data_IF_161612329738
#
_entry.id   IF_161612329738
#
_cell.length_a   1.000
_cell.length_b   1.000
_cell.length_c   1.000
_cell.angle_alpha   90.00
_cell.angle_beta   90.00
_cell.angle_gamma   90.00
#
_symmetry.space_group_name_H-M   'P 1'
#
loop_
_entity.id
_entity.type
_entity.pdbx_description
1 polymer ?
#
# COMPACT_ATOMS: atom_id res chain seq x y z
N UNK A 1 4.63 6.38 22.46
CA UNK A 1 3.11 5.53 23.16
C UNK A 1 4.03 4.10 24.00
N UNK A 2 3.40 4.25 25.13
CA UNK A 2 4.07 2.80 25.73
C UNK A 2 4.33 1.06 24.72
N UNK A 3 5.05 0.83 24.92
CA UNK A 3 5.27 -0.64 24.51
C UNK A 3 5.19 -1.73 25.08
N UNK A 4 4.11 -1.33 26.14
CA UNK A 4 3.46 -1.95 26.66
C UNK A 4 2.02 -2.91 26.37
N UNK A 5 1.22 -1.43 25.51
CA UNK A 5 0.25 -1.74 25.11
C UNK A 5 0.57 -2.65 23.96
N UNK A 6 0.79 -3.27 22.88
CA UNK A 6 0.88 -4.41 22.27
C UNK A 6 1.24 -5.64 22.93
N UNK A 7 1.87 -5.75 23.43
CA UNK A 7 1.92 -6.85 24.62
C UNK A 7 0.40 -7.03 25.54
N UNK A 8 0.42 -6.30 25.99
CA UNK A 8 -1.06 -6.16 26.47
C UNK A 8 -2.29 -6.51 25.64
N UNK A 9 -2.17 -6.37 24.43
CA UNK A 9 -3.14 -6.39 23.36
C UNK A 9 -3.43 -8.52 23.16
N UNK A 10 -2.16 -9.57 23.60
CA UNK A 10 -2.18 -10.68 23.70
C UNK A 10 -3.29 -11.11 24.86
N UNK A 11 -3.01 -10.84 25.54
CA UNK A 11 -4.40 -10.57 26.55
C UNK A 11 -5.98 -10.81 26.01
N UNK A 12 -6.10 -10.08 24.93
CA UNK A 12 -7.30 -9.78 24.47
C UNK A 12 -7.15 -10.94 23.06
N UNK A 13 -6.35 -11.96 23.20
CA UNK A 13 -6.55 -12.59 21.94
C UNK A 13 -7.66 -13.78 22.49
N UNK A 14 -8.13 -14.12 23.41
CA UNK A 14 -9.48 -15.04 23.19
C UNK A 14 -10.55 -14.06 22.66
N UNK A 15 -10.86 -13.30 22.64
CA UNK A 15 -11.75 -12.34 22.81
C UNK A 15 -11.05 -11.75 21.22
N UNK A 16 -10.33 -11.65 20.82
CA UNK A 16 -10.04 -11.32 18.92
C UNK A 16 -11.05 -12.24 18.30
N UNK A 17 -10.29 -13.95 19.07
CA UNK A 17 -10.10 -15.14 18.19
C UNK A 17 -11.69 -15.43 17.95
N UNK A 18 -13.01 -14.71 18.81
CA UNK A 18 -14.26 -15.29 19.15
C UNK A 18 -14.92 -14.29 18.30
N UNK A 19 -14.56 -12.89 18.15
CA UNK A 19 -15.21 -11.98 17.73
C UNK A 19 -14.58 -11.96 16.09
N UNK A 20 -13.62 -12.27 15.76
CA UNK A 20 -12.83 -12.40 14.35
C UNK A 20 -13.15 -13.70 13.70
N UNK A 21 -13.48 -14.71 14.48
CA UNK A 21 -14.61 -15.82 13.52
C UNK A 21 -16.36 -15.36 13.19
N UNK A 22 -16.54 -14.52 14.00
CA UNK A 22 -17.60 -13.77 14.36
C UNK A 22 -18.21 -12.84 12.89
N UNK A 23 -16.52 -11.83 12.83
CA UNK A 23 -16.91 -11.61 11.41
C UNK A 23 -16.45 -12.57 10.38
N UNK A 24 -15.73 -13.25 10.46
CA UNK A 24 -15.02 -14.23 9.30
C UNK A 24 -16.83 -14.77 8.82
N UNK A 25 -17.52 -14.78 9.29
CA UNK A 25 -18.40 -15.93 9.41
C UNK A 25 -19.70 -15.23 8.78
N UNK A 26 -19.80 -13.58 8.87
CA UNK A 26 -20.99 -12.85 8.59
C UNK A 26 -20.33 -12.22 7.73
N UNK A 27 -19.01 -11.84 7.41
CA UNK A 27 -18.34 -10.92 5.89
C UNK A 27 -18.35 -11.76 4.93
N UNK A 28 -19.06 -11.17 3.68
CA UNK A 28 -19.14 -11.34 2.35
C UNK A 28 -17.45 -11.70 2.05
N UNK A 29 -17.27 -12.54 1.64
CA UNK A 29 -15.94 -12.60 0.62
C UNK A 29 -16.06 -12.56 -0.98
N UNK A 30 -15.43 -11.38 -0.63
CA UNK A 30 -15.35 -10.49 -2.09
C UNK A 30 -13.81 -11.65 -2.72
N UNK A 31 -13.96 -10.79 -4.04
CA UNK A 31 -12.74 -11.60 -5.05
C UNK A 31 -12.29 -10.40 -5.53
N UNK A 32 -10.88 -10.60 -6.02
CA UNK A 32 -10.02 -9.75 -6.77
C UNK A 32 -11.23 -9.22 -7.99
N UNK A 33 -10.90 -7.98 -8.59
CA UNK A 33 -11.67 -7.14 -9.06
C UNK A 33 -11.32 -8.15 -10.66
N UNK A 34 -12.22 -8.08 -11.94
CA UNK A 34 -12.07 -8.39 -12.47
C UNK A 34 -10.95 -7.30 -13.42
N UNK A 35 -10.18 -7.91 -14.91
CA UNK A 35 -9.73 -6.66 -15.59
C UNK A 35 -8.55 -7.05 -15.78
N UNK A 36 -7.57 -6.13 -16.13
CA UNK A 36 -6.51 -5.86 -16.84
C UNK A 36 -5.12 -5.92 -15.22
N UNK A 37 -4.45 -6.42 -15.12
CA UNK A 37 -3.21 -6.05 -13.92
C UNK A 37 -2.13 -5.38 -14.24
N UNK A 38 -1.98 -4.58 -15.61
CA UNK A 38 -1.46 -4.09 -16.71
C UNK A 38 -1.92 -3.31 -17.55
N UNK A 39 -1.52 -1.98 -17.78
CA UNK A 39 -2.15 -1.31 -18.94
C UNK A 39 -1.05 -0.05 -18.93
N UNK A 40 -0.78 0.37 -19.93
CA UNK A 40 -0.04 1.49 -20.87
C UNK A 40 -0.64 2.65 -21.26
N UNK A 41 -0.64 4.05 -20.53
CA UNK A 41 -1.24 4.93 -20.51
C UNK A 41 -0.38 6.06 -21.79
N UNK A 42 -0.97 6.37 -23.45
CA UNK A 42 -0.33 6.92 -23.93
C UNK A 42 0.29 8.58 -22.96
N UNK A 43 1.43 8.93 -23.64
CA UNK A 43 1.84 10.50 -23.57
C UNK A 43 3.25 10.82 -24.10
N UNK A 44 3.79 11.79 -23.53
CA UNK A 44 5.04 12.41 -24.24
C UNK A 44 5.93 12.21 -23.15
N UNK A 45 7.28 12.41 -23.95
CA UNK A 45 8.68 12.36 -23.19
C UNK A 45 8.90 11.21 -22.15
N UNK A 46 9.95 10.93 -21.50
CA UNK A 46 10.17 9.63 -20.27
C UNK A 46 8.73 9.45 -19.67
N UNK A 47 9.28 7.68 -19.89
CA UNK A 47 7.81 7.45 -19.65
C UNK A 47 7.60 7.11 -18.22
N UNK A 48 6.77 7.23 -17.02
CA UNK A 48 6.72 6.54 -15.85
C UNK A 48 6.20 4.72 -15.82
N UNK A 49 6.40 4.28 -14.92
CA UNK A 49 6.77 3.04 -14.66
C UNK A 49 6.03 2.45 -13.62
N UNK A 50 4.68 2.39 -12.84
CA UNK A 50 4.29 2.53 -11.55
C UNK A 50 3.71 0.80 -11.40
N UNK A 51 4.47 0.46 -10.20
CA UNK A 51 4.16 -0.96 -9.62
C UNK A 51 3.22 -0.47 -8.50
N UNK A 52 2.03 -1.52 -8.20
CA UNK A 52 1.52 -1.33 -6.93
C UNK A 52 1.64 -3.20 -6.34
N UNK A 53 2.23 -2.76 -5.48
CA UNK A 53 2.53 -4.46 -4.42
C UNK A 53 1.52 -3.93 -3.08
N UNK A 54 0.92 -5.29 -3.08
CA UNK A 54 0.15 -5.39 -1.81
C UNK A 54 -0.61 -6.83 -1.68
N UNK A 55 -2.03 -5.95 -0.51
CA UNK A 55 -2.73 -7.39 -0.67
C UNK A 55 -3.94 -7.31 -1.49
N UNK A 56 -5.05 -7.25 -0.73
CA UNK A 56 -6.28 -7.63 -1.29
C UNK A 56 -6.56 -5.81 -2.25
N UNK A 57 -5.56 -4.93 -1.46
CA UNK A 57 -5.75 -3.51 -2.12
C UNK A 57 -4.95 -3.35 -3.13
N UNK A 58 -4.09 -4.13 -3.74
CA UNK A 58 -3.40 -4.26 -5.03
C UNK A 58 -4.05 -5.05 -5.74
N UNK A 59 -4.71 -6.24 -5.66
CA UNK A 59 -5.58 -7.09 -6.05
C UNK A 59 -7.07 -6.52 -6.05
N UNK A 60 -7.34 -5.01 -5.97
CA UNK A 60 -8.40 -4.26 -6.21
C UNK A 60 -10.12 -5.41 -5.71
N UNK A 61 -9.78 -5.70 -4.51
CA UNK A 61 -10.72 -6.62 -3.40
C UNK A 61 -11.54 -5.37 -3.42
N UNK A 62 -13.03 -5.87 -3.37
CA UNK A 62 -13.64 -4.77 -3.05
C UNK A 62 -14.59 -3.75 -3.92
N UNK A 63 -14.06 -3.87 -5.47
CA UNK A 63 -14.76 -3.30 -6.41
C UNK A 63 -14.84 -4.36 -7.61
N UNK A 64 -15.32 -3.85 -9.02
CA UNK A 64 -15.67 -5.40 -10.09
C UNK A 64 -14.87 -5.03 -11.07
N UNK A 65 -13.51 -3.67 -11.04
CA UNK A 65 -13.15 -3.28 -12.30
C UNK A 65 -11.99 -3.37 -11.96
N UNK A 66 -10.55 -3.55 -12.55
CA UNK A 66 -9.38 -2.76 -12.25
C UNK A 66 -8.65 -1.68 -12.01
N UNK A 67 -9.50 -1.64 -13.35
CA UNK A 67 -9.25 0.24 -13.64
C UNK A 67 -9.83 1.29 -12.76
N UNK A 68 -11.09 0.73 -11.76
CA UNK A 68 -11.09 1.55 -10.50
C UNK A 68 -10.47 1.10 -9.44
N UNK A 69 -9.30 0.42 -9.32
CA UNK A 69 -8.08 -0.01 -8.54
C UNK A 69 -7.29 1.28 -8.30
N UNK A 70 -6.28 1.42 -6.75
CA UNK A 70 -5.60 2.15 -6.59
C UNK A 70 -4.48 2.04 -7.64
N UNK A 71 -3.88 1.01 -8.38
CA UNK A 71 -2.92 0.95 -9.55
C UNK A 71 -3.20 1.92 -10.97
N UNK A 72 -4.60 1.68 -10.70
CA UNK A 72 -4.88 2.08 -12.18
C UNK A 72 -5.05 4.36 -11.73
N UNK A 73 -5.87 4.28 -10.93
CA UNK A 73 -6.49 5.73 -10.50
C UNK A 73 -4.84 6.11 -10.57
N UNK A 74 -3.89 6.13 -9.79
CA UNK A 74 -2.85 6.79 -9.66
C UNK A 74 -2.03 7.01 -10.67
N UNK A 75 -1.63 5.73 -11.68
CA UNK A 75 -1.30 5.78 -13.04
C UNK A 75 -2.30 7.38 -14.17
N UNK A 76 -3.49 7.15 -14.12
CA UNK A 76 -4.61 8.04 -14.51
C UNK A 76 -4.30 9.66 -14.15
N UNK A 77 -4.28 9.70 -12.83
CA UNK A 77 -3.65 10.63 -12.27
C UNK A 77 -2.40 11.31 -12.44
N UNK A 78 -1.59 10.80 -12.62
CA UNK A 78 0.13 11.20 -13.40
C UNK A 78 0.09 11.26 -14.36
N UNK A 79 -0.57 10.72 -15.23
CA UNK A 79 -0.82 10.88 -17.01
C UNK A 79 -0.88 12.31 -17.38
N UNK A 80 -2.09 12.59 -16.29
CA UNK A 80 -2.94 13.78 -16.96
C UNK A 80 -2.11 14.51 -16.25
N UNK A 81 -1.34 14.74 -14.93
CA UNK A 81 -0.76 15.80 -14.53
C UNK A 81 0.22 16.07 -14.95
N UNK A 82 1.08 14.68 -15.72
CA UNK A 82 2.44 15.46 -15.89
C UNK A 82 2.19 15.07 -17.80
N UNK A 83 1.72 14.72 -18.51
CA UNK A 83 1.50 14.38 -19.84
C UNK A 83 1.83 13.44 -20.46
N UNK A 84 3.05 12.68 -19.50
CA UNK A 84 3.66 11.86 -19.60
C UNK A 84 3.53 10.46 -20.22
N UNK A 85 3.87 9.46 -20.89
CA UNK A 85 3.50 7.96 -21.05
C UNK A 85 3.46 7.28 -19.21
N UNK A 86 2.49 6.64 -19.27
CA UNK A 86 2.36 5.77 -17.60
C UNK A 86 1.93 4.10 -17.70
N UNK A 87 3.02 3.09 -17.78
CA UNK A 87 2.90 2.11 -17.43
C UNK A 87 2.63 1.62 -16.10
N UNK A 88 1.73 1.06 -15.96
CA UNK A 88 1.18 0.35 -14.34
C UNK A 88 0.70 -1.30 -14.32
N UNK A 89 1.34 -1.72 -13.54
CA UNK A 89 1.51 -3.09 -12.92
C UNK A 89 0.97 -3.40 -11.31
N UNK A 90 -0.47 -3.94 -11.10
CA UNK A 90 -0.76 -4.01 -9.77
C UNK A 90 -0.19 -5.91 -9.65
N UNK A 91 0.27 -5.86 -8.72
CA UNK A 91 1.48 -7.06 -7.94
C UNK A 91 0.42 -7.29 -6.84
N UNK A 92 0.34 -8.48 -6.34
CA UNK A 92 -0.05 -8.98 -5.09
C UNK A 92 -1.49 -9.68 -5.01
N UNK A 93 -1.67 -10.47 -3.87
CA UNK A 93 -3.06 -11.09 -3.81
C UNK A 93 -3.75 -10.98 -2.35
N UNK A 94 -4.94 -11.32 -2.11
CA UNK A 94 -5.78 -11.40 -1.13
C UNK A 94 -4.95 -11.60 0.04
N UNK A 95 -5.13 -11.09 1.31
CA UNK A 95 -4.73 -11.27 2.41
C UNK A 95 -3.14 -11.96 2.95
N UNK A 96 -2.39 -10.61 1.54
CA UNK A 96 -0.80 -10.85 1.33
C UNK A 96 -0.27 -10.40 2.53
N UNK A 97 1.01 -11.11 3.36
CA UNK A 97 1.77 -10.56 4.67
C UNK A 97 2.99 -10.03 3.80
N UNK A 98 3.54 -9.16 4.77
CA UNK A 98 4.95 -8.82 4.10
C UNK A 98 5.69 -9.43 3.60
N UNK A 99 5.80 -10.88 4.67
CA UNK A 99 6.38 -12.07 4.52
C UNK A 99 6.18 -12.67 2.96
N UNK A 100 4.77 -12.56 2.71
CA UNK A 100 4.88 -13.10 1.31
C UNK A 100 4.74 -12.60 0.34
N UNK A 101 4.82 -11.09 0.03
CA UNK A 101 5.13 -10.18 -0.97
C UNK A 101 6.63 -10.59 -1.42
N UNK A 102 7.21 -10.27 -0.15
CA UNK A 102 8.67 -10.70 -0.12
C UNK A 102 9.26 -12.04 -0.77
N UNK A 103 8.51 -13.16 -0.50
CA UNK A 103 9.30 -14.14 -0.55
C UNK A 103 8.39 -14.74 -1.82
N UNK A 104 7.20 -14.62 -1.94
CA UNK A 104 6.69 -15.15 -3.58
C UNK A 104 6.49 -13.99 -4.49
N UNK A 105 5.76 -12.95 -4.19
CA UNK A 105 5.91 -11.97 -5.23
C UNK A 105 6.94 -11.19 -6.30
N UNK A 106 7.78 -10.88 -5.07
CA UNK A 106 9.03 -9.53 -5.30
C UNK A 106 9.81 -10.70 -6.08
N UNK A 107 10.27 -12.06 -5.92
CA UNK A 107 11.23 -12.82 -6.73
C UNK A 107 10.25 -12.85 -8.38
N UNK A 108 9.23 -13.23 -8.64
CA UNK A 108 8.16 -13.45 -9.90
C UNK A 108 7.71 -12.25 -10.33
N UNK A 109 8.35 -11.42 -10.05
CA UNK A 109 8.17 -9.70 -10.74
C UNK A 109 9.49 -9.84 -11.91
N UNK A 110 9.19 -9.14 -13.39
CA UNK A 110 10.32 -9.06 -14.36
C UNK A 110 10.93 -8.20 -13.43
N UNK A 111 12.57 -8.05 -14.26
CA UNK A 111 13.27 -6.85 -14.18
C UNK A 111 12.90 -6.05 -15.37
N UNK A 112 11.88 -5.18 -14.72
CA UNK A 112 11.68 -3.73 -15.37
C UNK A 112 12.05 -2.84 -14.35
N UNK A 113 12.36 -1.84 -15.68
CA UNK A 113 12.61 -0.37 -15.10
C UNK A 113 11.59 0.31 -14.29
N UNK A 114 10.75 -0.35 -12.93
CA UNK A 114 9.93 0.53 -12.39
C UNK A 114 10.30 1.80 -11.63
N UNK A 115 9.99 2.84 -12.07
CA UNK A 115 10.46 4.12 -11.63
C UNK A 115 10.31 4.83 -9.85
N UNK A 116 9.00 3.72 -9.76
CA UNK A 116 7.46 4.01 -8.39
C UNK A 116 7.43 3.10 -8.35
N UNK A 117 7.32 2.52 -6.89
CA UNK A 117 6.92 1.23 -6.40
C UNK A 117 6.13 1.83 -5.22
N UNK A 118 4.50 1.64 -5.19
CA UNK A 118 3.74 1.97 -3.65
C UNK A 118 3.28 0.66 -3.35
N UNK A 119 3.70 0.13 -2.28
CA UNK A 119 3.72 -0.87 -0.80
C UNK A 119 2.43 -0.80 -0.47
N UNK A 120 1.28 -1.62 -0.68
CA UNK A 120 0.57 -1.72 0.32
C UNK A 120 0.03 -3.08 1.03
N UNK A 121 0.76 -2.80 2.59
CA UNK A 121 1.22 -4.10 3.41
C UNK A 121 0.96 -3.55 4.95
N UNK A 122 0.53 -4.32 5.41
CA UNK A 122 0.28 -4.33 7.17
C UNK A 122 -0.82 -4.97 7.80
N UNK A 123 -1.73 -5.07 6.99
CA UNK A 123 -3.34 -4.54 7.56
C UNK A 123 -3.53 -6.24 7.68
N UNK A 124 -2.93 -7.29 7.05
CA UNK A 124 -2.43 -9.04 7.16
C UNK A 124 -1.75 -9.15 8.32
N UNK A 125 -0.49 -8.36 8.33
CA UNK A 125 0.19 -8.96 9.43
C UNK A 125 -0.06 -8.01 11.20
N UNK A 126 -0.85 -7.00 10.76
CA UNK A 126 -1.64 -6.65 12.37
C UNK A 126 -2.56 -7.48 12.57
N UNK A 127 -3.78 -7.98 11.76
CA UNK A 127 -4.49 -8.96 11.72
C UNK A 127 -4.14 -10.55 12.17
N UNK A 128 -3.29 -10.68 11.84
CA UNK A 128 -2.74 -12.23 11.83
C UNK A 128 -2.22 -12.37 13.14
N UNK A 129 -2.01 -11.50 14.07
CA UNK A 129 -1.15 -10.93 15.25
C UNK A 129 0.37 -11.18 15.43
N UNK A 130 0.91 -10.65 13.99
CA UNK A 130 2.14 -10.55 13.82
C UNK A 130 2.85 -10.23 14.59
N UNK A 131 3.72 -10.23 15.38
CA UNK A 131 4.81 -9.35 16.67
C UNK A 131 5.65 -8.22 15.99
N UNK A 132 5.87 -7.36 16.43
CA UNK A 132 6.95 -6.13 15.82
C UNK A 132 7.58 -6.80 15.29
N UNK A 133 8.32 -7.40 15.96
CA UNK A 133 10.11 -8.07 15.81
C UNK A 133 9.61 -8.89 14.41
N UNK A 134 8.36 -9.68 13.97
CA UNK A 134 8.37 -10.37 13.31
C UNK A 134 8.15 -9.49 11.96
N UNK A 135 7.00 -8.07 12.27
CA UNK A 135 6.89 -7.54 11.04
C UNK A 135 8.16 -6.72 10.48
N UNK A 136 9.35 -6.20 11.66
CA UNK A 136 10.51 -5.56 11.33
C UNK A 136 11.20 -6.69 10.60
N UNK A 137 11.75 -7.86 11.12
CA UNK A 137 12.41 -8.60 9.94
C UNK A 137 11.69 -8.77 8.68
N UNK A 138 10.19 -8.80 8.40
CA UNK A 138 9.74 -9.09 7.12
C UNK A 138 9.44 -7.87 6.27
N UNK A 139 8.95 -6.75 6.56
CA UNK A 139 8.65 -6.00 5.74
C UNK A 139 10.18 -5.13 6.02
N UNK A 140 11.21 -4.79 6.74
CA UNK A 140 12.37 -4.89 6.59
C UNK A 140 13.05 -5.34 5.02
N UNK A 141 12.92 -6.96 5.29
CA UNK A 141 13.37 -7.80 4.30
C UNK A 141 12.32 -7.51 3.07
N UNK A 142 11.16 -7.31 2.77
CA UNK A 142 10.39 -6.68 1.73
C UNK A 142 11.29 -5.45 0.97
N UNK A 143 11.51 -4.26 2.11
CA UNK A 143 12.57 -2.93 1.45
C UNK A 143 13.47 -3.44 0.37
N UNK A 144 14.58 -4.26 1.30
CA UNK A 144 15.88 -4.81 1.18
C UNK A 144 15.69 -5.37 -0.57
N UNK A 145 14.74 -6.55 -0.67
CA UNK A 145 14.83 -6.68 -1.78
C UNK A 145 14.27 -6.13 -2.98
N UNK A 146 13.22 -5.31 -2.53
CA UNK A 146 12.59 -3.98 -3.23
C UNK A 146 13.81 -3.37 -4.15
N UNK A 147 14.89 -2.94 -3.00
CA UNK A 147 15.43 -1.95 -3.30
C UNK A 147 16.88 -2.24 -3.92
N UNK A 148 17.44 -3.68 -3.89
CA UNK A 148 18.10 -4.54 -4.34
C UNK A 148 17.44 -4.90 -5.84
N UNK A 149 16.47 -5.26 -5.87
CA UNK A 149 15.54 -5.46 -7.43
C UNK A 149 15.58 -4.67 -8.60
N UNK A 150 15.61 -3.12 -7.41
CA UNK A 150 15.02 -1.61 -8.30
C UNK A 150 15.23 -0.90 -7.66
N UNK A 151 16.81 -0.87 -7.71
CA UNK A 151 17.61 0.53 -6.95
C UNK A 151 17.32 1.78 -7.04
N UNK A 152 16.76 2.24 -8.34
CA UNK A 152 16.49 3.88 -8.64
C UNK A 152 14.82 4.02 -8.38
N UNK A 153 13.99 3.09 -8.33
CA UNK A 153 12.87 3.13 -7.87
C UNK A 153 12.26 3.97 -6.77
N UNK A 154 11.42 4.87 -7.01
CA UNK A 154 10.99 5.46 -5.85
C UNK A 154 9.84 4.54 -5.13
N UNK A 155 10.38 4.37 -3.71
CA UNK A 155 9.49 3.31 -2.86
C UNK A 155 8.54 4.17 -1.94
N UNK A 156 7.16 3.95 -1.85
CA UNK A 156 6.21 4.77 -1.10
C UNK A 156 5.70 3.39 -0.04
N UNK A 157 5.54 3.61 0.86
CA UNK A 157 4.45 2.30 1.58
C UNK A 157 3.78 3.37 2.11
N UNK A 158 2.35 2.92 1.91
CA UNK A 158 0.97 3.06 2.45
C UNK A 158 1.36 2.19 3.64
N UNK A 159 0.58 3.14 5.20
CA UNK A 159 0.21 2.32 6.38
C UNK A 159 -0.56 1.92 6.25
N UNK A 160 -1.05 1.08 7.45
CA UNK A 160 -2.17 0.41 7.90
C UNK A 160 -3.57 1.44 8.15
N UNK A 161 -4.78 1.40 8.08
CA UNK A 161 -5.65 2.60 8.24
C UNK A 161 -6.38 2.58 9.49
N UNK A 162 -7.14 3.37 10.09
CA UNK A 162 -7.64 3.37 11.82
C UNK A 162 -8.50 1.94 11.59
N UNK A 163 -8.03 1.14 12.02
CA UNK A 163 -8.98 -0.18 12.50
C UNK A 163 -10.30 0.15 12.85
N UNK A 164 -10.82 1.47 14.06
CA UNK A 164 -11.37 1.99 14.33
C UNK A 164 -13.05 2.51 13.67
N UNK A 165 -12.58 3.15 12.02
CA UNK A 165 -13.23 3.82 11.40
C UNK A 165 -13.65 2.41 10.28
N UNK A 166 -13.35 1.30 10.38
CA UNK A 166 -13.48 -0.20 9.54
C UNK A 166 -14.97 -0.55 10.12
N UNK A 167 -15.59 -0.52 9.38
CA UNK A 167 -17.41 -0.89 9.69
C UNK A 167 -17.74 -2.85 9.73
N UNK A 168 -16.63 -3.70 9.46
CA UNK A 168 -17.14 -4.57 9.71
C UNK A 168 -16.67 -5.26 10.97
N UNK A 169 -15.91 -4.10 11.63
CA UNK A 169 -15.02 -4.62 12.73
C UNK A 169 -16.29 -4.49 14.10
N UNK A 170 -16.42 -5.44 14.87
CA UNK A 170 -17.14 -4.77 16.40
C UNK A 170 -16.05 -4.00 17.35
N UNK A 171 -16.46 -2.74 18.01
CA UNK A 171 -15.65 -1.84 18.18
C UNK A 171 -14.90 -2.39 19.42
N UNK A 172 -14.83 -3.27 20.36
CA UNK A 172 -13.83 -3.92 20.96
C UNK A 172 -12.54 -4.88 20.26
N UNK A 173 -13.08 -5.34 18.93
CA UNK A 173 -11.69 -6.33 18.02
C UNK A 173 -11.05 -4.73 17.38
N UNK A 174 -11.81 -3.27 17.18
CA UNK A 174 -11.51 -2.63 16.09
C UNK A 174 -10.42 -1.80 16.63
N UNK A 175 -10.56 -2.08 18.52
CA UNK A 175 -9.62 -1.11 19.37
C UNK A 175 -8.11 -1.99 19.18
N UNK A 176 -8.67 -3.56 19.63
CA UNK A 176 -7.05 -4.24 19.40
C UNK A 176 -6.69 -4.56 18.28
N UNK A 177 -7.56 -4.10 17.04
CA UNK A 177 -6.79 -4.44 15.78
C UNK A 177 -6.18 -2.89 15.21
N UNK A 178 -6.40 -1.71 15.91
CA UNK A 178 -5.91 -0.56 15.96
C UNK A 178 -4.57 -0.52 17.33
N UNK A 179 -4.75 -0.80 18.45
CA UNK A 179 -3.29 -0.68 19.35
C UNK A 179 -1.85 -1.81 17.98
N UNK A 180 -2.82 -2.62 17.49
CA UNK A 180 -1.41 -3.67 16.90
C UNK A 180 -1.09 -2.60 15.21
N UNK A 181 -1.99 -2.22 14.67
CA UNK A 181 -2.05 -1.27 13.36
C UNK A 181 -0.97 -0.05 13.84
N UNK A 182 -1.06 0.24 14.92
CA UNK A 182 -0.68 1.83 15.33
C UNK A 182 0.97 1.25 15.59
N UNK A 183 1.20 0.37 16.35
CA UNK A 183 2.59 -0.62 16.45
C UNK A 183 3.19 -0.69 15.73
N UNK A 184 2.66 -1.21 14.04
CA UNK A 184 2.98 -1.90 13.02
C UNK A 184 3.73 -0.25 12.00
N UNK A 185 2.84 0.27 12.29
CA UNK A 185 2.81 1.84 11.71
C UNK A 185 4.17 2.30 11.96
N UNK A 186 4.23 2.40 13.39
CA UNK A 186 5.45 3.38 13.78
C UNK A 186 6.48 2.82 13.44
N UNK A 187 6.83 1.01 13.09
CA UNK A 187 7.75 0.28 12.91
C UNK A 187 7.95 0.66 11.57
N UNK A 188 6.56 0.66 10.72
CA UNK A 188 7.27 0.59 9.01
C UNK A 188 7.65 1.71 8.80
N UNK A 189 7.26 3.09 9.07
CA UNK A 189 7.46 4.27 9.03
C UNK A 189 9.10 4.64 9.60
N UNK A 190 9.25 3.89 10.50
CA UNK A 190 10.91 3.66 10.99
C UNK A 190 12.04 3.13 9.84
N UNK A 191 11.34 2.15 9.29
CA UNK A 191 11.86 0.81 8.62
C UNK A 191 12.08 1.54 7.02
N UNK A 192 10.72 2.31 6.75
CA UNK A 192 11.43 3.73 5.23
C UNK A 192 12.23 4.13 5.73
N UNK A 193 12.16 5.21 6.63
CA UNK A 193 13.25 5.85 6.42
C UNK A 193 14.86 5.03 6.87
N UNK A 194 15.39 4.55 6.99
CA UNK A 194 16.27 3.39 7.45
C UNK A 194 16.76 3.07 6.47
N UNK A 195 15.63 2.67 5.30
CA UNK A 195 15.90 1.89 3.79
C UNK A 195 15.50 3.11 2.44
N UNK A 196 15.37 4.23 2.68
CA UNK A 196 15.32 4.89 1.97
C UNK A 196 14.08 4.90 1.24
N UNK A 197 13.08 4.34 1.76
CA UNK A 197 11.79 4.61 1.24
C UNK A 197 10.93 5.56 2.16
N UNK A 198 9.77 6.09 1.40
CA UNK A 198 8.94 7.11 1.82
C UNK A 198 7.66 6.30 2.33
N UNK A 199 7.14 6.92 3.75
CA UNK A 199 6.04 6.02 4.42
C UNK A 199 5.09 7.40 4.18
N UNK A 200 4.20 6.83 3.49
CA UNK A 200 2.74 8.20 3.84
C UNK A 200 1.98 8.12 5.13
N UNK A 201 1.50 9.18 5.30
CA UNK A 201 0.83 9.36 6.19
C UNK A 201 -0.45 8.70 6.08
N UNK A 202 -0.74 7.81 7.81
CA UNK A 202 -2.58 7.22 7.16
C UNK A 202 -3.28 7.73 6.51
N UNK A 203 -4.10 7.40 5.74
CA UNK A 203 -5.25 7.87 4.83
C UNK A 203 -6.67 8.24 5.84
N UNK A 204 -7.30 9.23 6.05
CA UNK A 204 -7.69 9.51 6.77
C UNK A 204 -9.07 9.12 6.15
N UNK A 205 -10.10 8.60 7.00
CA UNK A 205 -11.08 8.25 6.65
C UNK A 205 -12.26 8.87 7.02
N UNK A 206 -12.62 9.79 6.06
CA UNK A 206 -13.66 10.74 6.41
C UNK A 206 -15.39 10.51 6.76
N UNK A 207 -15.65 9.63 5.59
CA UNK A 207 -17.34 8.84 5.56
C UNK A 207 -16.47 7.31 5.17
N UNK A 208 -16.80 6.74 6.54
CA UNK A 208 -16.90 5.04 6.28
C UNK A 208 -18.12 4.53 5.44
N UNK A 209 -19.10 5.27 5.21
CA UNK A 209 -20.14 4.91 4.49
C UNK A 209 -19.97 4.86 2.73
N UNK A 210 -19.15 5.91 3.02
CA UNK A 210 -18.65 5.52 1.05
C UNK A 210 -17.30 5.02 1.07
N UNK A 211 -16.62 5.11 2.09
CA UNK A 211 -15.20 4.68 1.84
C UNK A 211 -14.77 2.96 1.65
N UNK A 212 -15.56 2.15 2.18
CA UNK A 212 -15.82 1.06 2.20
C UNK A 212 -16.88 0.62 1.63
N UNK A 213 -16.60 -0.95 0.59
CA UNK A 213 -17.19 -1.81 -0.04
C UNK A 213 -18.18 -2.15 0.97
N UNK A 214 -19.21 -3.12 0.35
CA UNK A 214 -20.13 -3.88 0.78
C UNK A 214 -20.15 -4.53 1.96
N UNK A 215 -18.64 -5.18 1.89
CA UNK A 215 -18.15 -6.18 2.97
C UNK A 215 -17.64 -5.41 4.06
N UNK A 216 -17.84 -3.81 4.30
CA UNK A 216 -17.34 -3.19 5.53
C UNK A 216 -16.02 -3.17 5.69
N UNK A 217 -15.65 -3.53 4.97
CA UNK A 217 -13.55 -4.03 4.91
C UNK A 217 -12.85 -3.69 3.92
N UNK A 218 -13.06 -3.49 2.81
CA UNK A 218 -12.26 -3.35 1.51
C UNK A 218 -13.07 -2.11 1.43
N UNK A 219 -11.72 -1.15 0.37
CA UNK A 219 -12.38 0.26 0.01
C UNK A 219 -13.13 -0.29 -1.30
N UNK A 220 -14.40 0.83 -0.87
CA UNK A 220 -15.00 1.36 -2.27
C UNK A 220 -14.51 1.72 -3.59
N UNK A 221 -15.02 2.03 -4.90
CA UNK A 221 -14.61 3.11 -5.70
C UNK A 221 -13.95 4.19 -5.46
N UNK A 222 -14.98 4.88 -4.25
CA UNK A 222 -14.67 6.54 -3.80
C UNK A 222 -13.54 6.13 -2.34
N UNK A 223 -13.42 4.85 -2.56
CA UNK A 223 -12.06 4.91 -1.25
C UNK A 223 -10.80 4.47 -1.98
N UNK A 224 -10.85 3.97 -3.07
CA UNK A 224 -9.94 4.17 -3.82
C UNK A 224 -9.40 5.17 -4.37
N UNK A 225 -10.36 5.68 -4.44
CA UNK A 225 -10.03 7.10 -5.15
C UNK A 225 -9.32 7.72 -4.16
N UNK A 226 -10.15 8.14 -2.91
CA UNK A 226 -9.78 8.75 -1.63
C UNK A 226 -7.71 8.50 -1.46
N UNK A 227 -8.22 7.23 -1.82
CA UNK A 227 -6.70 6.28 -1.49
C UNK A 227 -5.18 7.01 -1.79
N UNK A 228 -5.91 6.80 -3.44
CA UNK A 228 -4.91 7.60 -4.76
C UNK A 228 -4.72 8.89 -4.38
N UNK A 229 -5.90 9.77 -4.56
CA UNK A 229 -5.43 11.26 -4.06
C UNK A 229 -4.49 10.89 -2.90
N UNK A 230 -4.48 10.78 -2.21
CA UNK A 230 -3.82 10.73 -0.79
C UNK A 230 -2.51 10.23 -0.87
N UNK A 231 -2.17 9.61 -1.64
CA UNK A 231 -0.36 8.71 -2.29
C UNK A 231 0.38 9.62 -3.33
N UNK A 232 -0.65 10.24 -3.86
CA UNK A 232 -0.04 10.82 -5.42
C UNK A 232 0.95 11.83 -5.32
N UNK A 233 0.79 12.77 -4.25
CA UNK A 233 1.73 14.07 -4.00
C UNK A 233 3.14 13.36 -3.81
N UNK A 234 3.19 11.89 -2.86
CA UNK A 234 4.49 11.06 -2.50
C UNK A 234 4.98 10.18 -3.93
N UNK A 235 4.52 10.34 -4.72
CA UNK A 235 5.03 9.67 -6.14
C UNK A 235 5.56 10.62 -7.00
N UNK A 236 5.04 12.19 -6.68
CA UNK A 236 5.69 13.53 -7.91
C UNK A 236 6.71 12.67 -8.42
N UNK A 237 7.25 13.14 -9.63
CA UNK A 237 8.47 12.95 -10.40
C UNK A 237 8.85 14.70 -10.07
N UNK A 238 10.01 15.00 -10.46
CA UNK A 238 11.16 16.17 -10.38
C UNK A 238 10.16 16.89 -11.56
N UNK A 239 9.78 18.41 -11.67
CA UNK A 239 9.70 18.97 -12.62
C UNK A 239 10.53 18.96 -13.58
N UNK A 240 10.37 18.55 -14.84
CA UNK A 240 11.26 18.94 -15.90
C UNK A 240 12.41 19.78 -16.20
N UNK A 241 11.86 21.02 -15.05
CA UNK A 241 12.54 22.02 -15.35
C UNK A 241 14.12 21.92 -14.14
N UNK A 242 14.03 21.02 -13.39
CA UNK A 242 15.24 20.77 -12.54
C UNK A 242 15.95 19.99 -13.32
N UNK A 243 15.43 18.95 -14.02
CA UNK A 243 16.13 18.27 -14.75
C UNK A 243 17.39 19.02 -16.29
N UNK A 244 16.39 20.13 -16.75
CA UNK A 244 17.24 21.00 -17.68
C UNK A 244 18.21 22.17 -17.01
N UNK A 245 17.98 22.55 -16.24
CA UNK A 245 19.42 22.96 -15.16
C UNK A 245 19.74 22.63 -15.02
N UNK A 246 19.96 21.25 -14.10
CA UNK A 246 21.24 20.35 -14.14
C UNK A 246 22.14 20.02 -14.98
N UNK A 247 21.29 19.77 -16.34
CA UNK A 247 22.24 19.70 -17.57
C UNK A 247 23.06 20.83 -17.88
N UNK A 248 22.63 21.67 -17.90
CA UNK A 248 22.95 23.47 -18.49
C UNK A 248 24.05 23.55 -17.32
N UNK A 249 24.10 23.17 -16.10
CA UNK A 249 25.20 23.52 -15.27
C UNK A 249 26.12 22.78 -15.56
N UNK A 250 26.61 21.16 -16.19
CA UNK A 250 27.09 20.47 -16.16
C UNK A 250 28.08 20.93 -17.72
N UNK A 251 27.67 21.07 -18.13
CA UNK A 251 27.99 21.91 -19.86
C UNK A 251 29.32 23.17 -19.61
N UNK A 252 28.61 24.18 -18.89
CA UNK A 252 29.64 25.28 -18.54
C UNK A 252 30.37 25.06 -17.59
N UNK A 253 30.66 23.42 -17.35
CA UNK A 253 32.28 23.28 -16.27
C UNK A 253 33.25 22.75 -17.13
N UNK A 254 32.94 22.22 -18.75
CA UNK A 254 34.17 21.82 -19.40
C UNK A 254 34.88 22.75 -20.77
#
# INVERSE_FOLDING_TARGET
MSRLLPLLSWLAFPIYVWQGIGVRLRTRRLLPAGGPVTHSLPGQGTAVRLLVLGDSSAASVGITRTDRGIAALLAGMLARDTGRPVTWRAAGFNSATATQLRDVVVPNLAHDDWTHIVVSVGTNDAKNFHTVYRFKRDFGGLLYALRAKFPAARIVWSPVIDMTTVPALPPLLARILEIRAQAINAMGTRLCHERGAVPASRLPVEDPTLGFSTDGFHASEAGYRAWAEHLLPLIELPAVEALASASVAEDDRQ
#
